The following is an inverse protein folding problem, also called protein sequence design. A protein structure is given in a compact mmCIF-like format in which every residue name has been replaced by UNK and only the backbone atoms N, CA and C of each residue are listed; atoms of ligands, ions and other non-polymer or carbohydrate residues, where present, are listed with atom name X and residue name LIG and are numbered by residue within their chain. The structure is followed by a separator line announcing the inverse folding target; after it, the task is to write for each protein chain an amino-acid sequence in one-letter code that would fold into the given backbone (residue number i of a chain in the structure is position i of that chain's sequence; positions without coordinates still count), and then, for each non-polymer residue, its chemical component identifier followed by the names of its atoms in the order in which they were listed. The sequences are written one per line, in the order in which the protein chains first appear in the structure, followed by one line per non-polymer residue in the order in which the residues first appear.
data_IF_791370185062
#
_entry.id   IF_791370185062
#
_cell.length_a   1.000
_cell.length_b   1.000
_cell.length_c   1.000
_cell.angle_alpha   90.00
_cell.angle_beta   90.00
_cell.angle_gamma   90.00
#
_symmetry.space_group_name_H-M   'P 1'
#
loop_
_entity.id
_entity.type
_entity.pdbx_description
1 polymer ?
#
# COMPACT_ATOMS: atom_id res chain seq x y z
N UNK A 1 -29.83 32.22 3.79
CA UNK A 1 -28.39 32.06 2.51
C UNK A 1 -27.30 32.04 3.44
N UNK A 2 -26.71 31.00 4.04
CA UNK A 2 -25.51 31.36 4.92
C UNK A 2 -24.12 30.84 3.77
N UNK A 3 -23.84 31.74 3.44
CA UNK A 3 -22.27 31.59 3.31
C UNK A 3 -21.63 29.55 2.89
N UNK A 4 -21.50 29.40 1.85
CA UNK A 4 -20.61 28.01 0.98
C UNK A 4 -19.15 29.13 1.01
N UNK A 5 -18.46 29.39 2.08
CA UNK A 5 -17.31 29.39 2.19
C UNK A 5 -17.02 29.13 3.58
N UNK A 6 -16.46 27.81 3.20
CA UNK A 6 -14.93 27.15 4.36
C UNK A 6 -14.73 25.62 4.78
N UNK A 7 -15.10 25.19 2.78
CA UNK A 7 -14.60 23.76 3.49
C UNK A 7 -13.78 23.62 2.15
N UNK A 8 -13.06 24.48 1.56
CA UNK A 8 -12.17 24.27 0.63
C UNK A 8 -11.05 23.75 0.83
N UNK A 9 -10.34 24.05 2.22
CA UNK A 9 -8.83 24.16 2.64
C UNK A 9 -8.39 22.77 3.65
N UNK A 10 -9.62 21.74 3.31
CA UNK A 10 -8.86 20.41 3.98
C UNK A 10 -8.63 19.17 3.44
N UNK A 11 -8.54 19.49 1.56
CA UNK A 11 -8.54 18.44 0.63
C UNK A 11 -7.04 18.36 0.22
N UNK A 12 -5.79 19.20 0.61
CA UNK A 12 -4.59 20.02 0.46
C UNK A 12 -3.73 19.55 1.35
N UNK A 13 -3.71 18.64 2.43
CA UNK A 13 -2.95 18.20 2.88
C UNK A 13 -2.44 16.32 2.42
N UNK A 14 -2.23 16.19 1.77
CA UNK A 14 -0.21 16.25 1.70
C UNK A 14 0.44 15.06 1.41
N UNK A 15 -0.44 13.82 0.93
CA UNK A 15 -0.06 12.81 0.96
C UNK A 15 1.30 12.60 0.62
N UNK A 16 2.26 13.18 0.68
CA UNK A 16 3.75 13.26 0.45
C UNK A 16 4.70 12.26 1.39
N UNK A 17 5.01 10.83 1.23
CA UNK A 17 5.47 9.90 1.99
C UNK A 17 6.68 9.45 1.15
N UNK A 18 7.74 10.13 0.40
CA UNK A 18 8.64 9.78 -0.28
C UNK A 18 9.69 9.67 0.84
N UNK A 19 10.24 8.06 0.79
CA UNK A 19 11.12 7.28 1.73
C UNK A 19 12.29 6.28 0.54
N UNK A 20 13.16 6.87 0.17
CA UNK A 20 13.95 6.15 -0.82
C UNK A 20 14.84 5.61 -0.11
N UNK A 21 15.09 4.44 0.19
CA UNK A 21 15.92 2.96 0.57
C UNK A 21 16.64 2.44 -0.62
N UNK A 22 18.08 2.64 -0.73
CA UNK A 22 19.31 1.81 -0.86
C UNK A 22 19.15 0.62 -1.55
N UNK A 23 19.22 -0.01 -2.93
CA UNK A 23 19.24 -1.21 -3.02
C UNK A 23 20.54 -1.47 -3.38
N UNK A 24 21.13 -2.73 -2.54
CA UNK A 24 22.24 -3.69 -3.08
C UNK A 24 21.65 -3.79 -4.23
N UNK A 25 22.08 -3.62 -5.66
CA UNK A 25 21.83 -4.64 -6.73
C UNK A 25 22.81 -5.98 -6.16
N UNK A 26 21.97 -7.44 -6.15
CA UNK A 26 23.11 -8.49 -6.59
C UNK A 26 23.13 -8.92 -8.38
N UNK A 27 24.01 -8.17 -9.03
CA UNK A 27 24.48 -8.11 -10.16
C UNK A 27 24.29 -9.83 -10.61
N UNK A 28 23.43 -10.19 -11.59
CA UNK A 28 24.06 -11.32 -11.98
C UNK A 28 23.33 -10.70 -13.49
N UNK A 29 24.60 -11.25 -14.86
CA UNK A 29 24.13 -10.24 -15.90
C UNK A 29 23.82 -12.06 -16.94
N UNK A 30 23.10 -11.65 -18.10
CA UNK A 30 22.87 -12.41 -19.06
C UNK A 30 21.76 -13.04 -19.51
N UNK A 31 20.75 -12.45 -19.83
CA UNK A 31 19.82 -13.00 -21.17
C UNK A 31 18.55 -13.98 -20.66
N UNK A 32 18.32 -13.85 -19.40
CA UNK A 32 16.68 -14.74 -19.36
C UNK A 32 16.13 -14.18 -17.89
N UNK A 33 15.11 -13.73 -18.12
CA UNK A 33 14.24 -13.31 -16.33
C UNK A 33 15.16 -12.86 -15.52
N UNK A 34 14.96 -11.47 -15.33
CA UNK A 34 15.73 -10.65 -14.21
C UNK A 34 14.19 -10.66 -13.40
N UNK A 35 14.70 -10.96 -11.91
CA UNK A 35 13.86 -10.93 -10.54
C UNK A 35 14.52 -9.64 -9.81
N UNK A 36 13.86 -8.83 -9.49
CA UNK A 36 14.04 -7.98 -8.89
C UNK A 36 13.69 -7.83 -7.74
N UNK A 37 14.21 -7.99 -6.68
CA UNK A 37 12.94 -7.77 -5.23
C UNK A 37 13.71 -6.50 -4.39
N UNK A 38 12.74 -5.68 -4.24
CA UNK A 38 13.19 -4.49 -3.28
C UNK A 38 12.41 -3.93 -1.91
N UNK A 39 12.93 -4.11 -1.57
CA UNK A 39 12.31 -3.60 -0.08
C UNK A 39 12.24 -2.50 0.58
N UNK A 40 11.30 -1.45 1.11
CA UNK A 40 11.42 0.19 1.10
C UNK A 40 10.59 0.54 2.28
N UNK A 41 11.10 1.57 3.21
CA UNK A 41 9.73 1.80 4.12
C UNK A 41 8.81 2.23 3.53
N UNK A 42 7.75 2.25 4.21
CA UNK A 42 6.46 3.74 3.31
C UNK A 42 5.92 3.71 4.61
N UNK A 43 4.99 5.04 4.69
CA UNK A 43 3.98 5.22 5.76
C UNK A 43 2.52 5.60 4.71
N UNK A 44 1.33 5.34 5.53
CA UNK A 44 0.24 6.01 5.08
C UNK A 44 -0.36 6.32 5.92
N UNK A 45 -1.82 7.42 5.73
CA UNK A 45 -2.23 8.00 6.89
C UNK A 45 -3.50 7.67 6.36
N UNK A 46 -4.47 7.26 6.99
CA UNK A 46 -5.76 6.37 7.16
C UNK A 46 -6.75 7.56 8.25
N UNK A 47 -8.22 7.53 7.64
CA UNK A 47 -9.10 7.69 8.81
C UNK A 47 -9.88 5.73 9.05
N UNK A 48 -10.60 5.77 9.97
CA UNK A 48 -11.71 4.70 9.89
C UNK A 48 -12.70 4.83 9.36
N UNK A 49 -13.24 4.24 8.55
CA UNK A 49 -14.59 5.02 7.85
C UNK A 49 -15.89 4.37 8.64
N UNK A 50 -15.46 3.65 9.96
CA UNK A 50 -16.86 3.09 10.16
C UNK A 50 -17.88 3.95 11.14
N UNK A 51 -19.36 3.93 11.28
CA UNK A 51 -20.27 4.19 11.78
C UNK A 51 -19.91 4.25 13.35
N UNK A 52 -19.81 5.62 13.88
CA UNK A 52 -19.71 5.64 15.40
C UNK A 52 -17.91 6.09 15.54
N UNK A 53 -17.33 5.66 14.91
CA UNK A 53 -15.64 5.97 15.38
C UNK A 53 -15.16 7.20 14.99
N UNK A 54 -13.81 7.58 15.69
CA UNK A 54 -13.35 8.84 15.64
C UNK A 54 -12.85 8.65 13.97
N UNK A 55 -12.72 9.93 13.11
CA UNK A 55 -12.76 10.12 12.12
C UNK A 55 -11.59 11.21 11.70
N UNK A 56 -10.28 11.04 12.79
CA UNK A 56 -8.99 11.75 12.78
C UNK A 56 -7.84 10.79 11.38
N UNK A 57 -7.28 11.35 11.08
CA UNK A 57 -6.29 10.72 10.60
C UNK A 57 -5.08 10.18 11.08
N UNK A 58 -4.48 9.04 11.03
CA UNK A 58 -3.73 8.42 11.60
C UNK A 58 -2.61 7.52 10.51
N UNK A 59 -1.44 8.03 11.27
CA UNK A 59 -0.22 7.50 10.46
C UNK A 59 -0.24 5.90 10.57
N UNK A 60 0.02 5.21 9.80
CA UNK A 60 0.66 3.56 9.76
C UNK A 60 2.06 3.62 9.14
N UNK A 61 3.03 3.28 9.92
CA UNK A 61 4.68 2.84 9.07
C UNK A 61 4.56 1.68 8.93
N UNK A 62 5.12 1.63 7.76
CA UNK A 62 5.48 -0.19 7.13
C UNK A 62 6.26 -0.13 6.45
N UNK A 63 6.67 -1.29 6.10
CA UNK A 63 7.57 -2.06 5.14
C UNK A 63 6.56 -2.23 3.49
N UNK A 64 7.23 -1.61 2.17
CA UNK A 64 6.50 -2.26 1.18
C UNK A 64 8.06 -3.47 0.28
N UNK A 65 7.05 -4.80 -0.07
CA UNK A 65 7.94 -5.56 -0.08
C UNK A 65 7.43 -5.23 -2.43
N UNK A 66 8.24 -5.15 -2.57
CA UNK A 66 8.41 -5.11 -4.20
C UNK A 66 8.86 -6.66 -4.87
N UNK A 67 8.26 -7.24 -5.64
CA UNK A 67 8.45 -7.93 -6.73
C UNK A 67 8.12 -7.55 -8.03
N UNK A 68 9.04 -7.63 -8.90
CA UNK A 68 9.39 -7.34 -10.15
C UNK A 68 10.23 -8.56 -10.99
N UNK A 69 9.35 -9.07 -12.04
CA UNK A 69 9.75 -10.06 -13.22
C UNK A 69 9.52 -9.74 -14.69
N UNK A 70 10.23 -9.35 -15.21
CA UNK A 70 10.46 -9.33 -16.37
C UNK A 70 10.71 -10.46 -17.36
N UNK A 71 9.97 -10.82 -18.40
CA UNK A 71 9.71 -11.92 -19.17
C UNK A 71 9.62 -11.45 -20.28
N UNK A 72 10.36 -11.35 -21.57
CA UNK A 72 10.50 -10.90 -22.86
C UNK A 72 9.43 -9.20 -23.15
N UNK A 73 8.70 -9.44 -23.65
CA UNK A 73 8.02 -8.09 -23.91
C UNK A 73 6.47 -7.94 -22.59
N UNK A 74 6.82 -8.73 -21.44
CA UNK A 74 6.07 -8.57 -20.36
C UNK A 74 6.54 -8.57 -19.06
N UNK A 75 5.62 -7.41 -18.10
CA UNK A 75 6.18 -8.11 -16.85
C UNK A 75 5.52 -8.14 -15.94
N UNK A 76 5.46 -9.14 -14.19
CA UNK A 76 4.74 -9.31 -13.34
C UNK A 76 5.24 -8.25 -12.36
N UNK A 77 4.44 -8.04 -11.25
CA UNK A 77 4.74 -6.62 -10.65
C UNK A 77 3.50 -7.31 -9.50
N UNK A 78 4.47 -7.50 -8.24
CA UNK A 78 3.54 -7.64 -6.81
C UNK A 78 4.14 -6.95 -5.96
N UNK A 79 3.49 -6.02 -5.40
CA UNK A 79 3.68 -5.41 -4.02
C UNK A 79 2.62 -5.52 -3.22
N UNK A 80 3.60 -5.86 -1.56
CA UNK A 80 2.97 -5.72 -0.80
C UNK A 80 3.27 -4.67 0.34
N UNK A 81 2.48 -4.07 0.93
CA UNK A 81 2.94 -3.46 2.30
C UNK A 81 1.72 -4.04 3.35
N UNK A 82 2.96 -4.03 4.86
CA UNK A 82 2.94 -4.52 5.78
C UNK A 82 2.93 -3.37 6.56
N UNK A 83 2.49 -2.51 7.54
CA UNK A 83 2.06 -1.85 8.60
C UNK A 83 1.40 -1.33 10.13
N UNK A 84 2.28 -0.92 10.49
CA UNK A 84 1.39 -0.83 12.22
C UNK A 84 1.56 0.64 12.58
N UNK A 85 0.59 0.78 13.12
CA UNK A 85 0.25 2.19 14.08
C UNK A 85 -0.31 2.27 15.09
N UNK A 86 -0.67 3.09 15.24
CA UNK A 86 -1.62 4.06 16.43
C UNK A 86 -3.04 4.75 15.84
N UNK A 87 -4.32 4.37 16.39
CA UNK A 87 -5.26 5.18 16.09
C UNK A 87 -5.86 5.99 17.41
N UNK A 88 -5.40 6.83 18.35
CA UNK A 88 -5.55 6.92 20.05
C UNK A 88 -4.43 5.63 20.47
N UNK A 89 -5.16 5.62 21.12
CA UNK A 89 -4.70 4.19 22.19
C UNK A 89 -4.79 2.77 21.62
N UNK A 90 -5.57 2.60 20.39
CA UNK A 90 -5.91 1.28 19.59
C UNK A 90 -4.71 1.26 18.54
N UNK A 91 -4.39 -0.18 18.96
CA UNK A 91 -3.31 -0.69 17.98
C UNK A 91 -4.01 -0.72 16.50
N UNK A 92 -3.17 -0.69 15.40
CA UNK A 92 -3.98 -0.77 13.91
C UNK A 92 -2.66 -1.64 13.34
N UNK A 93 -2.95 -2.45 12.72
CA UNK A 93 -2.00 -3.51 11.54
C UNK A 93 -2.71 -2.94 10.17
N UNK A 94 -2.29 -2.76 9.45
CA UNK A 94 -2.37 -2.91 7.86
C UNK A 94 -1.42 -3.74 6.90
N UNK A 95 -2.28 -4.41 6.25
CA UNK A 95 -1.65 -5.49 4.97
C UNK A 95 -2.22 -4.53 3.33
N UNK A 96 -1.44 -4.69 2.54
CA UNK A 96 -2.19 -4.37 1.52
C UNK A 96 -1.05 -5.03 0.12
N UNK A 97 -2.01 -5.47 -0.35
CA UNK A 97 -0.94 -6.12 -2.01
C UNK A 97 -2.21 -5.57 -3.26
N UNK A 98 -1.02 -5.89 -4.16
CA UNK A 98 -1.23 -5.26 -5.43
C UNK A 98 -0.54 -5.74 -6.67
N UNK A 99 -1.13 -6.41 -7.89
CA UNK A 99 -0.79 -7.10 -8.43
C UNK A 99 -0.97 -7.00 -9.81
N UNK A 100 -0.11 -6.90 -10.77
CA UNK A 100 -0.39 -6.42 -12.32
C UNK A 100 0.51 -7.59 -12.95
N UNK A 101 0.06 -7.93 -14.53
CA UNK A 101 0.17 -8.09 -15.46
C UNK A 101 0.25 -7.30 -16.71
N UNK A 102 1.68 -6.66 -17.24
CA UNK A 102 1.75 -5.64 -17.60
C UNK A 102 2.90 -5.77 -19.28
N UNK A 103 2.70 -5.31 -20.46
CA UNK A 103 3.99 -5.26 -21.18
C UNK A 103 5.13 -4.17 -20.69
N UNK A 104 6.44 -4.65 -20.99
CA UNK A 104 7.47 -4.14 -20.58
C UNK A 104 7.67 -3.14 -20.80
N UNK A 105 8.57 -1.99 -20.59
CA UNK A 105 9.15 -0.82 -20.98
C UNK A 105 8.41 0.97 -20.20
N UNK A 106 7.49 0.47 -19.45
CA UNK A 106 6.31 1.81 -18.57
C UNK A 106 7.83 2.09 -17.50
N UNK A 107 7.59 3.52 -18.07
CA UNK A 107 8.29 3.78 -16.48
C UNK A 107 7.48 3.80 -15.13
N UNK A 108 6.04 3.89 -14.62
CA UNK A 108 5.17 2.63 -13.49
C UNK A 108 4.22 2.44 -14.55
N UNK A 109 3.47 1.68 -13.60
CA UNK A 109 2.63 0.73 -13.26
C UNK A 109 1.45 0.61 -12.58
N UNK A 110 0.29 1.50 -13.19
CA UNK A 110 -0.76 1.75 -12.39
C UNK A 110 -1.69 0.34 -11.71
N UNK A 111 -1.91 -0.39 -10.52
CA UNK A 111 -2.44 -1.48 -10.36
C UNK A 111 -3.27 -1.56 -9.36
N UNK A 112 -4.58 -2.51 -9.29
CA UNK A 112 -5.61 -1.73 -8.26
C UNK A 112 -4.98 -2.95 -6.89
N UNK A 113 -5.06 -2.14 -5.92
CA UNK A 113 -4.81 -2.80 -4.75
C UNK A 113 -6.11 -3.04 -3.73
N UNK A 114 -5.96 -4.10 -2.98
CA UNK A 114 -6.76 -4.28 -1.84
C UNK A 114 -5.87 -4.20 -0.80
N UNK A 115 -6.66 -3.64 0.41
CA UNK A 115 -5.78 -3.47 2.21
C UNK A 115 -7.06 -3.60 3.09
N UNK A 116 -6.86 -4.49 3.74
CA UNK A 116 -6.81 -4.47 5.17
C UNK A 116 -6.63 -4.39 6.24
N UNK A 117 -7.46 -3.19 7.68
CA UNK A 117 -6.69 -2.17 8.25
C UNK A 117 -7.49 -3.61 9.53
N UNK A 118 -6.88 -3.46 10.57
CA UNK A 118 -7.34 -4.19 11.74
C UNK A 118 -6.72 -3.14 12.94
N UNK A 119 -7.84 -2.69 13.39
CA UNK A 119 -8.14 -1.82 14.24
C UNK A 119 -8.44 -2.39 15.94
N UNK A 120 -7.78 -2.92 17.05
CA UNK A 120 -7.46 -3.68 17.96
C UNK A 120 -9.29 -2.87 19.02
N UNK A 121 -10.44 -3.09 18.93
CA UNK A 121 -11.13 -2.40 19.69
C UNK A 121 -12.24 -2.11 18.99
N UNK A 122 -12.25 -1.83 17.68
CA UNK A 122 -12.88 -0.99 16.39
C UNK A 122 -13.19 -1.80 15.58
N UNK A 123 -14.39 -1.64 14.63
CA UNK A 123 -14.61 -2.29 13.56
C UNK A 123 -13.39 -2.18 12.51
N UNK A 124 -12.68 -3.53 12.22
CA UNK A 124 -11.80 -3.14 10.89
C UNK A 124 -12.43 -3.06 9.46
N UNK A 125 -11.35 -1.94 8.71
CA UNK A 125 -12.22 -1.82 7.17
C UNK A 125 -11.15 -1.95 6.38
N UNK A 126 -11.46 -2.29 5.17
CA UNK A 126 -10.98 -2.30 3.82
C UNK A 126 -10.53 -0.71 3.19
N UNK A 127 -9.75 -1.02 2.01
CA UNK A 127 -9.10 0.12 0.99
C UNK A 127 -8.46 -0.36 -0.15
N UNK A 128 -10.14 -0.11 -1.28
CA UNK A 128 -9.56 -0.58 -2.65
C UNK A 128 -9.54 0.63 -3.36
N UNK A 129 -8.12 0.92 -4.33
CA UNK A 129 -8.18 1.72 -5.11
C UNK A 129 -6.71 1.34 -5.84
N UNK A 130 -6.02 2.55 -6.46
CA UNK A 130 -4.98 2.04 -7.70
C UNK A 130 -3.92 2.51 -6.39
N UNK A 131 -2.44 1.82 -6.98
CA UNK A 131 -1.48 2.27 -6.39
C UNK A 131 -0.14 1.92 -7.82
N UNK A 132 0.29 3.66 -8.01
CA UNK A 132 1.53 3.48 -9.17
C UNK A 132 2.73 3.43 -8.41
N UNK A 133 3.32 1.60 -9.59
CA UNK A 133 4.73 1.45 -8.52
C UNK A 133 5.19 1.79 -9.58
N UNK A 134 7.10 1.70 -9.71
CA UNK A 134 7.93 2.37 -10.44
C UNK A 134 9.27 2.26 -10.20
N UNK A 135 10.77 2.24 -10.85
CA UNK A 135 11.69 2.22 -10.20
C UNK A 135 12.36 3.84 -10.67
N UNK A 136 12.78 4.30 -9.64
CA UNK A 136 13.54 5.23 -9.40
C UNK A 136 14.64 5.26 -10.59
N UNK A 137 15.68 5.68 -11.48
CA UNK A 137 16.64 5.71 -11.98
C UNK A 137 18.35 5.35 -11.48
N UNK A 138 18.17 5.48 -10.08
CA UNK A 138 19.02 4.62 -9.27
C UNK A 138 19.07 3.03 -8.96
N UNK A 139 17.66 2.75 -9.68
CA UNK A 139 17.17 1.50 -9.22
C UNK A 139 16.05 1.46 -8.18
N UNK A 140 16.08 2.15 -7.30
CA UNK A 140 14.87 2.07 -6.27
C UNK A 140 13.87 1.54 -6.47
N UNK A 141 12.91 1.17 -6.13
CA UNK A 141 11.32 1.09 -6.11
C UNK A 141 10.54 2.33 -5.48
N UNK A 142 9.65 2.55 -5.90
CA UNK A 142 7.99 3.41 -5.11
C UNK A 142 7.00 2.46 -5.05
N UNK A 143 6.08 3.18 -4.62
CA UNK A 143 5.17 3.04 -4.27
C UNK A 143 3.83 4.11 -4.14
N UNK A 144 3.39 4.67 -4.52
CA UNK A 144 2.09 5.63 -4.64
C UNK A 144 1.10 5.44 -4.85
N UNK A 145 -0.02 5.34 -3.57
CA UNK A 145 -1.32 5.76 -3.99
C UNK A 145 -2.12 6.52 -4.78
N UNK A 146 -2.99 6.69 -6.13
CA UNK A 146 -3.13 7.41 -6.79
C UNK A 146 -5.05 7.78 -6.33
N UNK A 147 -4.65 8.81 -5.70
CA UNK A 147 -6.29 9.77 -5.35
C UNK A 147 -6.81 10.24 -6.15
N UNK A 148 -6.63 9.60 -7.73
CA UNK A 148 -7.46 10.51 -8.79
C UNK A 148 -8.61 9.79 -9.55
N UNK A 149 -8.16 8.22 -8.71
CA UNK A 149 -9.30 7.24 -9.67
C UNK A 149 -9.87 6.62 -8.54
N UNK A 150 -11.21 6.49 -8.12
CA UNK A 150 -12.18 6.67 -7.16
C UNK A 150 -11.80 5.14 -6.48
N UNK A 151 -11.57 5.76 -5.36
CA UNK A 151 -11.19 4.50 -4.00
C UNK A 151 -12.72 4.21 -3.41
N UNK A 152 -12.40 3.17 -2.63
CA UNK A 152 -13.77 2.34 -1.80
C UNK A 152 -12.78 2.25 -0.21
N UNK A 153 -13.46 2.87 0.70
CA UNK A 153 -13.48 2.71 1.74
C UNK A 153 -14.41 2.03 2.62
N UNK A 154 -14.17 0.92 3.01
CA UNK A 154 -15.61 -0.01 3.62
C UNK A 154 -15.09 -0.66 5.15
N UNK A 155 -16.20 -0.31 5.75
CA UNK A 155 -15.97 -1.37 6.68
C UNK A 155 -16.57 -2.38 6.79
N UNK A 156 -15.90 -3.43 7.74
CA UNK A 156 -16.42 -4.90 7.43
C UNK A 156 -16.62 -5.14 9.33
N UNK A 157 -17.06 -6.69 8.80
CA UNK A 157 -18.25 -6.92 10.18
C UNK A 157 -17.37 -8.10 10.76
N UNK A 158 -15.84 -7.99 10.58
CA UNK A 158 -15.14 -9.14 10.66
C UNK A 158 -14.13 -8.70 12.41
N UNK A 159 -13.95 -9.82 13.31
CA UNK A 159 -13.61 -9.54 14.45
C UNK A 159 -11.66 -9.48 14.12
N UNK A 160 -11.25 -8.87 15.21
CA UNK A 160 -9.93 -8.67 15.42
C UNK A 160 -8.99 -9.99 14.92
N UNK A 161 -9.46 -11.16 15.75
CA UNK A 161 -8.65 -12.27 15.77
C UNK A 161 -8.88 -13.48 14.50
N UNK A 162 -9.45 -12.96 13.80
CA UNK A 162 -9.74 -13.74 12.74
C UNK A 162 -9.16 -12.91 11.15
N UNK A 163 -9.16 -11.97 11.28
CA UNK A 163 -8.36 -10.94 10.24
C UNK A 163 -7.11 -11.19 10.16
N UNK A 164 -6.69 -11.17 11.66
CA UNK A 164 -5.09 -10.84 11.77
C UNK A 164 -4.06 -12.50 11.52
N UNK A 165 -4.81 -13.27 12.00
CA UNK A 165 -4.51 -15.01 11.52
C UNK A 165 -4.57 -15.36 9.65
N UNK A 166 -5.48 -14.69 9.01
CA UNK A 166 -5.68 -15.52 7.88
C UNK A 166 -4.29 -14.52 7.18
N UNK A 167 -4.14 -13.38 7.57
CA UNK A 167 -2.92 -12.81 6.76
C UNK A 167 -1.89 -13.18 7.21
N UNK A 168 -1.55 -13.22 8.19
CA UNK A 168 -0.18 -13.69 8.75
C UNK A 168 0.40 -15.19 8.27
N UNK A 169 -1.08 -16.11 7.76
CA UNK A 169 -0.46 -17.10 7.42
C UNK A 169 -0.01 -16.95 5.93
N UNK A 170 -0.28 -16.02 4.92
CA UNK A 170 -0.46 -15.56 3.65
C UNK A 170 1.23 -15.22 3.57
N UNK A 171 1.97 -14.73 4.76
CA UNK A 171 3.04 -13.91 4.90
C UNK A 171 4.04 -14.86 5.02
N UNK A 172 3.68 -16.06 5.52
CA UNK A 172 4.84 -17.19 6.19
C UNK A 172 5.43 -18.02 4.46
N UNK A 173 3.95 -18.43 3.40
CA UNK A 173 3.91 -18.93 2.40
C UNK A 173 5.25 -18.18 1.80
N UNK A 174 5.32 -17.11 1.74
CA UNK A 174 6.07 -16.16 0.99
C UNK A 174 7.66 -16.02 0.95
N UNK A 175 7.82 -17.08 2.10
CA UNK A 175 9.58 -16.48 3.08
C UNK A 175 9.89 -17.67 1.76
N UNK A 176 9.97 -18.15 1.06
CA UNK A 176 10.71 -19.63 0.21
C UNK A 176 10.40 -19.15 -1.14
#
# INVERSE_FOLDING_TARGET
MPSTKRYLFVLVAGLVLCLSGTLAASNGHEGHESVEKSSFAGQLWMMNPCPGIDKSAFPIDGTNLLRYHEGGNNVSIHLRFTGKGMHGDNPVKTYLHANAHAAAGASFYDMPFESVWIEKGSPNFKFLGTIRVGFNPDGTGFANIQGQDGYQLLCTNDRDDDADRKHEDNDKDDKD
#
